data_IF_339458769186
#
_entry.id   IF_339458769186
#
_cell.length_a   1.000
_cell.length_b   1.000
_cell.length_c   1.000
_cell.angle_alpha   90.00
_cell.angle_beta   90.00
_cell.angle_gamma   90.00
#
_symmetry.space_group_name_H-M   'P 1'
#
loop_
_entity.id
_entity.type
_entity.pdbx_description
1 polymer ?
#
# COMPACT_ATOMS: atom_id res chain seq x y z
N UNK A 1 3.54 71.23 2.04
CA UNK A 1 3.48 70.95 0.65
C UNK A 1 3.59 69.18 0.92
N UNK A 2 2.33 68.06 0.82
CA UNK A 2 3.31 66.83 1.63
C UNK A 2 3.98 66.23 -0.01
N UNK A 3 5.06 65.80 -0.28
CA UNK A 3 5.98 65.12 -1.03
C UNK A 3 5.02 63.54 -1.55
N UNK A 4 4.93 64.31 -2.77
CA UNK A 4 3.78 63.18 -3.62
C UNK A 4 4.71 62.11 -4.14
N UNK A 5 5.85 62.22 -3.54
CA UNK A 5 6.95 60.82 -3.88
C UNK A 5 7.06 60.05 -2.21
N UNK A 6 6.89 60.66 -1.75
CA UNK A 6 7.14 59.84 0.13
C UNK A 6 5.88 59.66 0.19
N UNK A 7 4.32 60.15 -0.06
CA UNK A 7 3.09 59.50 -0.29
C UNK A 7 2.99 58.46 -0.50
N UNK A 8 3.33 58.19 -1.91
CA UNK A 8 3.59 57.27 -2.83
C UNK A 8 4.36 55.76 -1.90
N UNK A 9 5.01 56.33 -1.49
CA UNK A 9 5.96 55.37 -0.76
C UNK A 9 5.31 54.81 0.48
N UNK A 10 4.97 55.61 1.11
CA UNK A 10 4.56 55.03 2.42
C UNK A 10 2.74 54.40 1.82
N UNK A 11 1.84 54.90 1.18
CA UNK A 11 0.74 53.89 0.43
C UNK A 11 1.38 52.58 -0.21
N UNK A 12 2.55 52.33 -0.72
CA UNK A 12 2.62 50.93 -1.20
C UNK A 12 3.03 50.04 -0.31
N UNK A 13 3.73 50.84 0.77
CA UNK A 13 4.07 49.60 2.05
C UNK A 13 2.76 49.83 2.74
N UNK A 14 1.93 50.24 2.95
CA UNK A 14 0.69 50.27 3.78
C UNK A 14 0.32 48.99 2.75
N UNK A 15 0.27 49.61 1.49
CA UNK A 15 -0.65 48.37 0.62
C UNK A 15 0.29 46.65 0.51
N UNK A 16 1.38 46.77 1.15
CA UNK A 16 1.97 45.59 1.01
C UNK A 16 2.23 45.07 2.35
N UNK A 17 1.85 45.80 3.48
CA UNK A 17 1.65 44.96 4.35
C UNK A 17 0.38 44.68 5.17
N UNK A 18 -0.82 45.31 4.62
CA UNK A 18 -2.58 44.83 4.26
C UNK A 18 -2.40 43.52 3.82
N UNK A 19 -1.51 43.68 2.22
CA UNK A 19 -1.83 42.35 1.51
C UNK A 19 -1.15 40.90 2.32
N UNK A 20 0.06 41.09 3.65
CA UNK A 20 1.01 40.03 3.55
C UNK A 20 0.14 38.61 4.69
N UNK A 21 -1.20 38.69 4.93
CA UNK A 21 -1.99 37.79 5.75
C UNK A 21 -2.74 37.11 4.35
N UNK A 22 -2.98 37.94 3.20
CA UNK A 22 -3.74 37.32 2.26
C UNK A 22 -2.77 36.43 1.58
N UNK A 23 -1.82 36.29 1.65
CA UNK A 23 -0.78 35.35 0.90
C UNK A 23 -0.24 34.17 1.66
N UNK A 24 -0.59 34.34 3.05
CA UNK A 24 -0.36 33.22 3.74
C UNK A 24 -1.57 32.17 4.21
N UNK A 25 -2.78 32.05 3.54
CA UNK A 25 -3.70 31.11 3.05
C UNK A 25 -3.66 30.67 2.21
N UNK A 26 -2.82 30.47 1.14
CA UNK A 26 -2.23 29.85 -0.12
C UNK A 26 -1.23 28.81 0.54
N UNK A 27 -0.94 28.04 1.50
CA UNK A 27 0.13 27.24 1.47
C UNK A 27 -0.77 25.97 1.19
N UNK A 28 0.08 25.72 0.30
CA UNK A 28 -0.60 24.20 0.08
C UNK A 28 -0.29 23.07 1.28
N UNK A 29 -1.69 22.32 1.67
CA UNK A 29 -2.20 21.55 2.52
C UNK A 29 -1.33 20.01 2.86
N UNK A 30 -0.06 20.14 2.26
CA UNK A 30 0.60 18.66 2.23
C UNK A 30 1.38 18.65 3.52
N UNK A 31 0.67 18.71 4.91
CA UNK A 31 1.01 18.95 6.17
C UNK A 31 1.35 17.55 7.05
N UNK A 32 0.61 16.37 5.99
CA UNK A 32 0.06 15.14 6.36
C UNK A 32 1.23 13.69 5.69
N UNK A 33 2.34 14.50 4.49
CA UNK A 33 2.60 13.65 3.70
C UNK A 33 4.08 12.94 4.22
N UNK A 34 3.54 11.44 4.21
CA UNK A 34 5.20 10.69 5.18
C UNK A 34 6.19 11.08 3.69
N UNK A 35 7.18 11.77 3.58
CA UNK A 35 8.11 12.02 2.74
C UNK A 35 8.24 10.66 1.98
N UNK A 36 8.77 10.16 1.00
CA UNK A 36 9.64 9.04 0.68
C UNK A 36 11.12 9.19 1.25
N UNK A 37 11.64 8.23 0.92
CA UNK A 37 13.42 8.04 0.88
C UNK A 37 13.81 8.31 -0.07
N UNK A 38 14.79 9.32 0.08
CA UNK A 38 15.45 9.51 -1.43
C UNK A 38 17.17 8.31 -1.17
N UNK A 39 17.25 7.63 -2.46
CA UNK A 39 17.00 7.74 -3.78
C UNK A 39 15.45 7.01 -3.98
N UNK A 40 15.93 5.73 -3.21
CA UNK A 40 14.30 5.08 -3.44
C UNK A 40 13.43 5.45 -4.21
N UNK A 41 12.81 6.81 -2.97
CA UNK A 41 11.59 6.86 -3.88
C UNK A 41 11.17 8.17 -5.23
N UNK A 42 12.72 7.83 -5.43
CA UNK A 42 12.74 8.82 -7.11
C UNK A 42 12.97 7.83 -8.15
N UNK A 43 13.66 6.32 -7.69
CA UNK A 43 14.28 5.41 -8.75
C UNK A 43 12.93 4.25 -8.69
N UNK A 44 12.49 4.05 -7.84
CA UNK A 44 11.80 2.50 -7.27
C UNK A 44 10.31 2.74 -7.69
N UNK A 45 9.34 2.05 -7.89
CA UNK A 45 7.70 1.85 -7.91
C UNK A 45 7.61 0.96 -6.31
N UNK A 46 6.46 2.03 -6.11
CA UNK A 46 5.93 1.47 -4.64
C UNK A 46 6.44 0.38 -4.13
N UNK A 47 5.67 -0.80 -4.68
CA UNK A 47 5.63 -2.31 -4.21
C UNK A 47 7.05 -2.79 -5.06
N UNK A 48 8.20 -2.21 -5.30
CA UNK A 48 9.26 -2.89 -5.38
C UNK A 48 10.07 -3.86 -4.71
N UNK A 49 9.68 -3.99 -3.45
CA UNK A 49 10.01 -4.95 -3.02
C UNK A 49 9.71 -6.06 -2.94
N UNK A 50 8.10 -6.28 -3.46
CA UNK A 50 7.39 -7.37 -3.29
C UNK A 50 7.36 -7.91 -4.06
N UNK A 51 7.02 -7.06 -5.74
CA UNK A 51 7.47 -7.52 -6.97
C UNK A 51 8.66 -7.44 -7.95
N UNK A 52 9.10 -8.61 -8.87
CA UNK A 52 10.22 -7.61 -9.21
C UNK A 52 9.68 -6.64 -10.33
N UNK A 53 10.41 -5.62 -10.73
CA UNK A 53 10.23 -4.29 -11.76
C UNK A 53 11.03 -4.91 -13.08
N UNK A 54 10.28 -4.12 -13.95
CA UNK A 54 10.04 -4.45 -15.13
C UNK A 54 11.94 -3.88 -15.64
N UNK A 55 12.68 -4.05 -16.87
CA UNK A 55 13.96 -3.72 -16.91
C UNK A 55 13.14 -2.07 -17.94
N UNK A 56 12.07 -2.06 -18.23
CA UNK A 56 11.48 -0.74 -19.20
C UNK A 56 10.37 -0.69 -18.20
N UNK A 57 10.13 0.31 -17.50
CA UNK A 57 8.93 0.52 -16.99
C UNK A 57 7.99 2.04 -17.59
N UNK A 58 7.30 2.01 -17.35
CA UNK A 58 6.09 3.02 -18.22
C UNK A 58 4.72 2.34 -18.21
N UNK A 59 4.08 3.04 -19.19
CA UNK A 59 2.35 2.36 -20.17
C UNK A 59 3.07 1.59 -20.73
N UNK A 60 2.13 0.77 -20.43
CA UNK A 60 1.97 -1.16 -21.32
C UNK A 60 1.44 -0.60 -22.90
N UNK A 61 1.59 -1.38 -23.39
CA UNK A 61 0.36 -1.03 -24.93
C UNK A 61 -0.60 -1.81 -25.17
N UNK A 62 -0.86 -1.94 -23.55
CA UNK A 62 -2.16 -3.23 -23.93
C UNK A 62 -3.58 -2.36 -24.12
N UNK A 63 -4.37 -3.53 -24.79
CA UNK A 63 -5.71 -3.19 -24.92
C UNK A 63 -6.26 -3.43 -23.40
N UNK A 64 -7.89 -3.43 -23.79
CA UNK A 64 -8.22 -3.83 -22.79
C UNK A 64 -8.95 -5.31 -22.42
N UNK A 65 -8.64 -5.75 -23.79
CA UNK A 65 -8.78 -6.85 -24.49
C UNK A 65 -7.65 -8.01 -23.52
N UNK A 66 -6.25 -7.39 -23.82
CA UNK A 66 -5.06 -7.84 -23.11
C UNK A 66 -4.78 -7.99 -21.70
N UNK A 67 -6.11 -7.28 -21.21
CA UNK A 67 -5.68 -7.21 -19.79
C UNK A 67 -6.66 -8.08 -19.42
N UNK A 68 -7.85 -8.39 -19.97
CA UNK A 68 -9.28 -9.39 -19.60
C UNK A 68 -8.57 -10.53 -18.82
N UNK A 69 -7.03 -11.65 -19.35
CA UNK A 69 -6.69 -12.56 -18.77
C UNK A 69 -6.57 -12.43 -17.10
N UNK A 70 -6.33 -11.17 -16.50
CA UNK A 70 -5.95 -10.95 -15.26
C UNK A 70 -6.80 -10.71 -14.70
N UNK A 71 -8.62 -10.75 -14.93
CA UNK A 71 -9.40 -10.37 -14.63
C UNK A 71 -9.98 -11.55 -13.84
N UNK A 72 -10.05 -11.87 -12.16
CA UNK A 72 -10.52 -12.75 -11.70
C UNK A 72 -11.59 -12.96 -11.68
N UNK A 73 -12.25 -12.77 -12.80
CA UNK A 73 -13.89 -14.15 -12.87
C UNK A 73 -13.62 -15.67 -13.24
N UNK A 74 -13.51 -16.14 -12.50
CA UNK A 74 -13.76 -18.02 -13.32
C UNK A 74 -14.90 -18.20 -13.19
N UNK A 75 -15.31 -19.24 -13.81
CA UNK A 75 -16.59 -19.88 -14.16
C UNK A 75 -16.56 -20.99 -13.15
N UNK A 76 -17.62 -21.13 -13.01
CA UNK A 76 -18.47 -22.46 -11.89
C UNK A 76 -17.56 -23.91 -12.77
N UNK A 77 -16.56 -24.43 -11.43
CA UNK A 77 -15.92 -25.33 -12.08
C UNK A 77 -15.76 -26.41 -10.78
N UNK A 78 -15.73 -27.81 -10.96
CA UNK A 78 -14.79 -29.04 -10.36
C UNK A 78 -14.24 -28.78 -8.97
N UNK A 79 -13.09 -27.72 -10.02
CA UNK A 79 -11.91 -27.36 -9.14
C UNK A 79 -11.96 -26.44 -7.96
N UNK A 80 -13.42 -25.51 -7.90
CA UNK A 80 -13.64 -24.07 -6.84
C UNK A 80 -12.62 -23.51 -7.05
N UNK A 81 -12.39 -22.81 -8.27
CA UNK A 81 -11.79 -21.69 -8.02
C UNK A 81 -12.42 -20.66 -7.71
N UNK A 82 -12.17 -19.79 -6.78
CA UNK A 82 -13.18 -18.96 -6.48
C UNK A 82 -12.40 -17.15 -6.59
N UNK A 83 -13.24 -16.43 -7.18
CA UNK A 83 -12.71 -15.08 -7.51
C UNK A 83 -12.15 -14.44 -5.89
N UNK A 84 -11.61 -14.84 -5.24
CA UNK A 84 -11.29 -14.50 -4.24
C UNK A 84 -9.85 -14.65 -4.04
N UNK A 85 -8.98 -14.17 -4.93
CA UNK A 85 -7.54 -14.31 -5.51
C UNK A 85 -6.53 -13.37 -4.25
N UNK A 86 -6.38 -14.55 -3.40
CA UNK A 86 -5.57 -14.13 -2.37
C UNK A 86 -3.60 -13.47 -2.34
N UNK A 87 -3.54 -14.54 -3.57
CA UNK A 87 -2.19 -14.21 -3.93
C UNK A 87 -2.07 -13.98 -5.39
N UNK A 88 -1.13 -13.35 -5.62
CA UNK A 88 -1.06 -12.70 -7.08
C UNK A 88 0.11 -12.59 -7.87
N UNK A 89 0.66 -12.66 -8.87
CA UNK A 89 1.74 -12.98 -9.68
C UNK A 89 2.07 -11.43 -10.22
N UNK A 90 1.48 -10.51 -10.28
CA UNK A 90 1.55 -9.39 -10.32
C UNK A 90 0.74 -8.53 -9.48
N UNK A 91 0.77 -7.13 -9.05
CA UNK A 91 -0.17 -6.16 -8.82
C UNK A 91 -1.48 -5.87 -8.90
N UNK A 92 -1.41 -6.73 -10.73
CA UNK A 92 -2.56 -5.87 -11.68
C UNK A 92 -3.49 -7.13 -11.70
N UNK A 93 -5.11 -6.99 -11.71
CA UNK A 93 -6.15 -7.48 -11.45
C UNK A 93 -6.94 -7.31 -12.77
N UNK A 94 -6.36 -6.54 -13.50
CA UNK A 94 -6.84 -6.06 -15.05
C UNK A 94 -8.22 -5.50 -15.29
N UNK A 95 -7.91 -4.60 -14.36
CA UNK A 95 -9.45 -3.43 -13.72
C UNK A 95 -8.58 -2.10 -14.20
N UNK A 96 -7.33 -2.03 -14.36
CA UNK A 96 -7.00 -0.63 -14.59
C UNK A 96 -7.83 0.09 -16.04
N UNK A 97 -7.62 1.65 -15.67
CA UNK A 97 -8.04 2.61 -16.42
C UNK A 97 -7.29 3.52 -16.87
N UNK A 98 -6.91 4.13 -17.50
CA UNK A 98 -7.00 3.55 -19.00
C UNK A 98 -5.99 2.59 -18.88
N UNK A 99 -6.85 1.59 -20.42
CA UNK A 99 -5.85 0.02 -20.36
C UNK A 99 -4.25 -0.37 -20.01
N UNK A 100 -3.80 0.95 -20.94
CA UNK A 100 -2.17 1.31 -20.96
C UNK A 100 -1.46 0.95 -19.51
N UNK A 101 -2.38 1.40 -18.46
CA UNK A 101 -1.04 1.30 -17.32
C UNK A 101 -1.53 0.07 -16.35
N UNK A 102 -2.44 -0.78 -16.85
CA UNK A 102 -1.80 -2.18 -16.64
C UNK A 102 -0.68 -3.08 -17.00
N UNK A 103 0.19 -3.81 -16.14
CA UNK A 103 1.31 -4.29 -16.36
C UNK A 103 2.48 -3.61 -16.80
N UNK A 104 2.31 -2.18 -16.64
CA UNK A 104 3.27 -2.04 -16.93
C UNK A 104 4.90 -1.82 -16.53
N UNK A 105 4.93 -1.95 -14.73
CA UNK A 105 6.01 -1.39 -14.22
C UNK A 105 6.58 -2.97 -13.27
N UNK A 106 5.69 -4.42 -13.36
CA UNK A 106 6.15 -5.07 -12.40
C UNK A 106 6.04 -6.59 -13.21
N UNK A 107 6.92 -7.24 -13.57
CA UNK A 107 7.54 -8.61 -13.77
C UNK A 107 6.30 -9.72 -12.72
N UNK A 108 5.97 -10.46 -13.20
CA UNK A 108 5.30 -12.02 -12.77
C UNK A 108 6.37 -12.31 -11.39
N UNK A 109 6.03 -13.05 -10.39
CA UNK A 109 5.99 -13.57 -9.26
C UNK A 109 6.78 -14.96 -10.02
N UNK A 110 7.91 -15.21 -9.92
CA UNK A 110 8.01 -16.52 -10.28
C UNK A 110 7.30 -17.74 -9.03
N UNK A 111 7.71 -17.54 -7.94
CA UNK A 111 7.53 -18.19 -6.77
C UNK A 111 6.53 -17.48 -6.16
N UNK A 112 5.67 -17.45 -5.99
CA UNK A 112 4.54 -17.10 -5.04
C UNK A 112 4.74 -18.06 -3.71
N UNK A 113 5.06 -17.64 -2.40
CA UNK A 113 5.19 -18.39 -1.17
C UNK A 113 3.55 -18.44 -0.59
N UNK A 114 3.16 -19.67 -0.66
CA UNK A 114 1.51 -19.80 -0.94
C UNK A 114 1.83 -20.63 0.81
N UNK A 115 1.18 -19.86 2.01
CA UNK A 115 1.01 -20.34 3.16
C UNK A 115 0.75 -21.68 2.92
N UNK A 116 0.95 -22.56 3.90
CA UNK A 116 -0.05 -23.62 4.08
C UNK A 116 -0.72 -23.64 4.84
N UNK A 117 -1.90 -23.58 5.34
CA UNK A 117 -2.53 -24.56 6.02
C UNK A 117 -1.62 -25.56 6.98
N UNK A 118 -2.13 -25.55 7.92
CA UNK A 118 -1.13 -26.53 8.92
C UNK A 118 -1.81 -27.43 8.84
N UNK A 119 -1.12 -28.73 8.50
CA UNK A 119 -1.59 -30.40 8.99
C UNK A 119 -3.07 -30.27 9.51
N UNK A 120 -4.07 -30.66 9.48
CA UNK A 120 -5.19 -31.33 10.26
C UNK A 120 -4.64 -32.21 11.44
N UNK A 121 -4.84 -32.43 12.82
CA UNK A 121 -4.83 -32.81 13.56
C UNK A 121 -5.29 -34.13 13.55
N UNK A 122 -4.42 -35.91 13.61
CA UNK A 122 -5.07 -36.71 13.01
C UNK A 122 -6.57 -37.15 13.80
N UNK A 123 -7.46 -37.88 13.25
CA UNK A 123 -8.45 -38.29 14.19
C UNK A 123 -8.34 -39.73 15.44
N UNK A 124 -7.27 -39.62 15.23
CA UNK A 124 -6.77 -40.36 16.38
C UNK A 124 -5.69 -40.04 17.84
N UNK A 125 -5.39 -38.59 17.43
CA UNK A 125 -4.85 -37.33 18.60
C UNK A 125 -5.37 -37.52 20.23
N UNK A 126 -4.96 -37.76 20.78
CA UNK A 126 -5.43 -37.45 22.01
C UNK A 126 -5.63 -36.20 22.56
N UNK A 127 -5.54 -35.37 21.45
CA UNK A 127 -4.92 -33.49 21.75
C UNK A 127 -7.09 -33.23 21.35
N UNK A 128 -7.75 -32.59 22.35
CA UNK A 128 -8.67 -31.59 21.69
C UNK A 128 -8.66 -30.98 20.96
N UNK A 129 -9.39 -30.86 20.10
CA UNK A 129 -9.23 -30.41 18.64
C UNK A 129 -9.98 -29.05 18.64
N UNK A 130 -9.06 -27.87 18.29
CA UNK A 130 -9.59 -26.85 17.47
C UNK A 130 -9.48 -26.24 16.27
N UNK A 131 -10.58 -25.92 15.39
CA UNK A 131 -9.92 -26.39 14.35
C UNK A 131 -8.55 -27.24 12.89
N UNK A 132 -8.02 -26.97 13.18
CA UNK A 132 -6.50 -27.63 12.45
C UNK A 132 -5.53 -28.18 13.58
N UNK A 133 -5.63 -27.45 15.23
CA UNK A 133 -4.83 -27.56 15.65
C UNK A 133 -5.61 -28.53 16.91
N UNK A 134 -4.75 -28.62 17.48
CA UNK A 134 -4.64 -29.87 18.87
C UNK A 134 -4.49 -28.66 20.15
N UNK A 135 -4.84 -28.76 21.38
CA UNK A 135 -5.14 -27.52 22.48
C UNK A 135 -4.71 -28.56 23.57
N UNK A 136 -3.92 -27.84 24.57
CA UNK A 136 -3.22 -28.73 25.64
C UNK A 136 -4.01 -27.73 26.62
N UNK A 137 -4.24 -27.91 27.98
CA UNK A 137 -3.93 -27.32 29.07
C UNK A 137 -3.32 -26.80 29.31
N UNK A 138 -3.12 -25.36 29.48
CA UNK A 138 -1.89 -24.53 30.05
C UNK A 138 -2.15 -24.25 31.86
N UNK A 139 -1.27 -24.52 32.75
CA UNK A 139 -1.05 -24.33 33.72
C UNK A 139 -0.68 -22.76 33.97
N UNK A 140 -1.89 -21.74 34.69
CA UNK A 140 -1.06 -21.13 35.35
C UNK A 140 -0.24 -20.81 35.98
N UNK A 141 1.03 -20.14 35.74
CA UNK A 141 2.19 -19.50 36.86
C UNK A 141 1.97 -19.59 38.19
N UNK A 142 1.99 -20.38 39.01
CA UNK A 142 1.59 -19.69 40.10
C UNK A 142 2.33 -18.67 40.62
N UNK A 143 2.48 -17.39 40.94
CA UNK A 143 2.52 -16.43 41.16
C UNK A 143 4.38 -16.55 42.11
N UNK A 144 5.13 -16.42 41.91
CA UNK A 144 6.81 -16.64 42.39
C UNK A 144 6.42 -15.20 43.61
N UNK A 145 6.25 -15.86 44.70
CA UNK A 145 6.32 -15.20 45.93
C UNK A 145 8.04 -14.57 45.55
N UNK A 146 8.19 -13.49 45.58
CA UNK A 146 9.43 -11.95 45.70
C UNK A 146 9.21 -12.25 47.16
N UNK A 147 10.19 -13.11 47.76
CA UNK A 147 10.84 -12.66 49.09
C UNK A 147 11.47 -11.32 48.89
N UNK A 148 11.06 -10.28 49.57
CA UNK A 148 11.86 -9.24 49.72
C UNK A 148 12.64 -9.33 50.73
N UNK A 149 14.07 -9.39 50.80
CA UNK A 149 14.85 -9.75 51.78
C UNK A 149 15.44 -8.74 51.32
#
# INVERSE_FOLDING_TARGET
>A
MINKKLTFLILALLFALISFPIIQKCKEGFTSLTPGKFPVSVSEPILFEDYPTKDNMGISMNTYQDNYPSFPIFGSSYGQYTNNVRYWATPDNGQCAPAEFCNGLYNEKKNINIEKTPNPIPFASPQVRVNFYGSHPEECPRQVEQDFH
#
